data_IF_027160237357
#
_entry.id   IF_027160237357
#
_cell.length_a   1.000
_cell.length_b   1.000
_cell.length_c   1.000
_cell.angle_alpha   90.00
_cell.angle_beta   90.00
_cell.angle_gamma   90.00
#
_symmetry.space_group_name_H-M   'P 1'
#
loop_
_entity.id
_entity.type
_entity.pdbx_description
1 polymer ?
#
# COMPACT_ATOMS: atom_id res chain seq x y z
N UNK A 1 -6.48 -15.06 2.66
CA UNK A 1 -7.11 -14.44 1.49
C UNK A 1 -8.05 -13.62 0.69
N UNK A 2 -9.08 -12.81 0.71
CA UNK A 2 -10.19 -12.69 0.11
C UNK A 2 -9.79 -12.99 -1.49
N UNK A 3 -11.08 -13.75 -2.46
CA UNK A 3 -10.84 -14.08 -3.22
C UNK A 3 -11.26 -11.90 -4.02
N UNK A 4 -10.81 -11.75 -5.35
CA UNK A 4 -10.86 -10.58 -6.15
C UNK A 4 -11.94 -10.18 -6.23
N UNK A 5 -12.93 -10.64 -6.30
CA UNK A 5 -14.50 -10.37 -6.07
C UNK A 5 -14.98 -9.95 -4.83
N UNK A 6 -14.66 -10.51 -3.86
CA UNK A 6 -14.80 -10.11 -2.29
C UNK A 6 -14.52 -9.05 -1.87
N UNK A 7 -13.08 -8.72 -2.54
CA UNK A 7 -11.95 -8.22 -1.94
C UNK A 7 -12.86 -6.59 -2.73
N UNK A 8 -13.26 -6.19 -3.92
CA UNK A 8 -14.05 -5.79 -4.70
C UNK A 8 -15.13 -5.07 -3.87
N UNK A 9 -15.97 -5.97 -3.49
CA UNK A 9 -17.09 -5.22 -2.15
C UNK A 9 -16.42 -4.64 -0.75
N UNK A 10 -15.09 -4.63 -0.58
CA UNK A 10 -14.68 -4.06 0.31
C UNK A 10 -13.89 -2.59 0.31
N UNK A 11 -13.91 -2.57 -1.51
CA UNK A 11 -12.83 -1.40 -1.67
C UNK A 11 -13.77 -0.10 -1.72
N UNK A 12 -13.39 1.17 -1.23
CA UNK A 12 -13.38 2.14 -1.21
C UNK A 12 -12.91 2.82 -2.36
N UNK A 13 -13.35 3.37 -3.14
CA UNK A 13 -12.93 5.08 -4.37
C UNK A 13 -12.64 5.97 -3.05
N UNK A 14 -11.71 6.73 -3.41
CA UNK A 14 -11.64 8.52 -3.02
C UNK A 14 -12.69 9.08 -2.37
N UNK A 15 -13.69 9.04 -3.30
CA UNK A 15 -15.33 9.76 -2.39
C UNK A 15 -15.78 8.95 -1.42
N UNK A 16 -16.05 7.25 -1.89
CA UNK A 16 -16.28 7.28 -0.64
C UNK A 16 -15.46 6.76 0.82
N UNK A 17 -14.17 7.30 0.19
CA UNK A 17 -13.40 7.36 1.88
C UNK A 17 -13.68 8.62 2.61
N UNK A 18 -13.75 9.61 2.25
CA UNK A 18 -14.39 10.97 2.40
C UNK A 18 -15.79 11.06 2.87
N UNK A 19 -16.77 10.50 2.16
CA UNK A 19 -18.51 10.05 2.47
C UNK A 19 -18.24 9.71 3.96
N UNK A 20 -17.48 8.60 4.05
CA UNK A 20 -17.13 7.29 5.09
C UNK A 20 -16.50 8.25 6.27
N UNK A 21 -15.39 8.59 6.02
CA UNK A 21 -15.00 9.97 7.51
C UNK A 21 -15.67 10.94 7.75
N UNK A 22 -16.32 11.41 7.10
CA UNK A 22 -17.87 12.64 7.58
C UNK A 22 -18.33 11.46 8.43
N UNK A 23 -18.99 10.71 7.72
CA UNK A 23 -19.99 9.57 8.74
C UNK A 23 -19.62 9.36 9.80
N UNK A 24 -18.27 8.71 10.03
CA UNK A 24 -17.16 8.85 11.02
C UNK A 24 -17.43 9.56 12.38
N UNK A 25 -16.99 10.64 11.89
CA UNK A 25 -17.31 12.25 12.63
C UNK A 25 -18.12 12.21 13.12
N UNK A 26 -19.12 12.39 12.53
CA UNK A 26 -20.93 12.91 12.55
C UNK A 26 -21.31 11.56 13.74
N UNK A 27 -20.91 10.45 13.72
CA UNK A 27 -21.32 9.53 14.42
C UNK A 27 -20.23 9.75 16.06
N UNK A 28 -19.23 10.26 15.99
CA UNK A 28 -18.88 10.62 17.62
C UNK A 28 -17.52 9.31 18.05
N UNK A 29 -18.33 7.80 17.70
CA UNK A 29 -17.60 6.93 18.45
C UNK A 29 -16.28 6.50 17.53
N UNK A 30 -16.45 6.68 16.22
CA UNK A 30 -15.55 6.83 14.91
C UNK A 30 -15.08 7.82 14.95
N UNK A 31 -15.05 8.87 15.64
CA UNK A 31 -14.95 10.46 14.80
C UNK A 31 -13.17 10.90 14.38
N UNK A 32 -12.24 9.61 14.97
CA UNK A 32 -10.51 9.58 14.87
C UNK A 32 -10.75 8.34 14.34
N UNK A 33 -10.52 8.93 12.67
CA UNK A 33 -10.24 7.05 11.90
C UNK A 33 -9.71 7.74 11.00
N UNK A 34 -9.13 6.69 10.15
CA UNK A 34 -7.98 6.60 9.21
C UNK A 34 -8.26 5.32 7.97
N UNK A 35 -8.86 5.60 6.65
CA UNK A 35 -9.39 4.41 6.34
C UNK A 35 -8.66 4.13 4.95
N UNK A 36 -7.45 3.14 4.94
CA UNK A 36 -6.53 2.93 4.07
C UNK A 36 -7.55 1.70 3.00
N UNK A 37 -7.91 1.90 1.55
CA UNK A 37 -8.38 1.34 0.45
C UNK A 37 -7.44 1.12 -0.62
N UNK A 38 -6.91 -0.43 -1.20
CA UNK A 38 -6.56 -0.62 -2.05
C UNK A 38 -6.89 -1.87 -2.84
N UNK A 39 -6.62 -2.07 -3.94
CA UNK A 39 -6.43 -3.29 -4.65
C UNK A 39 -6.33 -4.71 -3.71
N UNK A 40 -5.91 -5.02 -2.37
CA UNK A 40 -5.16 -5.71 -2.23
C UNK A 40 -5.90 -5.81 -0.21
N UNK A 41 -6.17 -4.76 -0.07
CA UNK A 41 -6.90 -4.17 1.53
C UNK A 41 -7.55 -3.23 1.19
N UNK A 42 -8.57 -3.67 2.39
CA UNK A 42 -9.06 -2.92 2.79
C UNK A 42 -8.94 -2.52 4.74
N UNK A 43 -8.31 -1.34 5.48
CA UNK A 43 -7.83 -1.28 6.83
C UNK A 43 -8.34 0.12 7.16
N UNK A 44 -9.29 0.20 8.30
CA UNK A 44 -9.76 1.03 9.24
C UNK A 44 -9.10 1.25 10.30
N UNK A 45 -8.12 2.21 11.07
CA UNK A 45 -7.76 2.44 11.85
C UNK A 45 -8.32 3.42 12.89
N UNK A 46 -8.94 3.54 14.23
CA UNK A 46 -9.23 4.09 14.93
C UNK A 46 -8.83 4.09 16.11
N UNK A 47 -8.85 5.62 16.96
CA UNK A 47 -8.37 5.68 18.02
C UNK A 47 -10.06 6.16 18.60
N UNK A 48 -10.37 5.39 19.71
CA UNK A 48 -11.71 5.30 20.79
C UNK A 48 -11.30 6.71 21.76
N UNK A 49 -12.17 7.35 21.97
CA UNK A 49 -11.70 7.74 23.17
C UNK A 49 -11.75 7.31 24.70
N UNK A 50 -10.94 7.99 26.06
CA UNK A 50 -10.59 7.05 27.14
C UNK A 50 -12.21 6.91 28.16
N UNK A 51 -13.13 7.66 27.49
CA UNK A 51 -14.04 7.85 28.46
C UNK A 51 -15.32 6.62 28.76
N UNK A 52 -14.72 5.23 27.66
CA UNK A 52 -15.73 4.35 27.96
C UNK A 52 -15.11 3.12 28.89
N UNK A 53 -14.68 3.76 30.32
CA UNK A 53 -14.38 3.02 31.51
C UNK A 53 -15.39 2.66 32.24
N UNK A 54 -16.65 2.30 31.23
CA UNK A 54 -17.76 1.48 32.04
C UNK A 54 -17.18 0.12 32.76
N UNK A 55 -18.12 -0.13 33.70
CA UNK A 55 -17.19 -1.19 34.45
C UNK A 55 -16.83 -2.71 33.46
N UNK A 56 -16.70 -2.59 32.34
CA UNK A 56 -16.98 -3.88 31.40
C UNK A 56 -15.33 -4.54 31.30
N UNK A 57 -15.24 -5.54 31.04
CA UNK A 57 -13.47 -6.21 31.49
C UNK A 57 -13.20 -5.25 29.82
N UNK A 58 -11.56 -4.84 29.69
CA UNK A 58 -10.63 -4.54 28.96
C UNK A 58 -11.44 -5.66 27.25
N UNK A 59 -11.27 -7.18 27.68
CA UNK A 59 -12.25 -7.96 26.52
C UNK A 59 -13.23 -7.44 26.19
N UNK A 60 -14.59 -7.28 26.86
CA UNK A 60 -15.86 -6.79 26.10
C UNK A 60 -15.97 -5.04 25.96
N UNK A 61 -14.74 -4.21 26.36
CA UNK A 61 -14.73 -3.16 25.55
C UNK A 61 -13.77 -3.22 24.31
N UNK A 62 -12.94 -4.05 23.53
CA UNK A 62 -12.13 -4.00 22.70
C UNK A 62 -13.32 -5.19 21.72
N UNK A 63 -14.51 -6.04 22.26
CA UNK A 63 -15.26 -6.79 21.58
C UNK A 63 -16.22 -5.57 20.75
N UNK A 64 -16.66 -4.88 21.82
CA UNK A 64 -17.73 -3.43 21.66
C UNK A 64 -17.39 -3.18 20.20
N UNK A 65 -15.84 -2.13 20.44
CA UNK A 65 -15.50 -1.12 19.90
C UNK A 65 -15.23 -1.91 18.01
N UNK A 66 -14.35 -3.41 18.28
CA UNK A 66 -14.62 -4.50 16.99
C UNK A 66 -15.59 -3.88 16.59
N UNK A 67 -17.11 -4.28 17.20
CA UNK A 67 -18.84 -4.31 16.15
C UNK A 67 -19.03 -2.83 15.68
N UNK A 68 -18.54 -2.07 16.41
CA UNK A 68 -18.59 -0.76 15.88
C UNK A 68 -18.30 -0.26 14.74
N UNK A 69 -16.81 -0.66 14.28
CA UNK A 69 -16.16 -1.10 13.50
C UNK A 69 -16.50 -1.58 12.06
N UNK A 70 -17.41 -2.96 12.22
CA UNK A 70 -18.03 -3.62 11.68
C UNK A 70 -19.51 -3.33 10.88
N UNK A 71 -19.97 -2.59 12.13
CA UNK A 71 -21.37 -2.01 11.78
C UNK A 71 -21.17 -0.68 10.90
N UNK A 72 -20.18 -0.22 10.98
CA UNK A 72 -19.61 1.29 10.06
C UNK A 72 -19.40 1.16 8.54
N UNK A 73 -18.72 -0.26 8.52
CA UNK A 73 -18.34 -0.52 7.24
C UNK A 73 -19.10 -1.40 6.70
N UNK A 74 -19.77 -2.48 7.01
CA UNK A 74 -20.93 -3.06 6.67
C UNK A 74 -22.13 -2.25 6.47
N UNK A 75 -22.64 -1.10 6.63
CA UNK A 75 -23.25 -0.46 6.65
C UNK A 75 -22.86 0.93 5.05
N UNK A 76 -21.55 0.79 5.49
CA UNK A 76 -21.07 1.73 4.22
C UNK A 76 -21.21 0.95 3.03
N UNK A 77 -21.04 -0.35 3.35
CA UNK A 77 -20.70 -1.23 1.29
C UNK A 77 -21.49 -2.22 1.16
N UNK A 78 -23.26 -1.43 2.16
CA UNK A 78 -24.12 -3.02 1.94
C UNK A 78 -23.38 -4.14 2.06
N UNK A 79 -22.41 -4.67 2.94
CA UNK A 79 -22.32 -6.09 3.20
C UNK A 79 -22.51 -6.80 4.40
N UNK A 80 -23.17 -7.84 4.53
CA UNK A 80 -23.38 -8.86 5.47
C UNK A 80 -21.98 -8.66 6.81
N UNK A 81 -22.60 -8.85 8.15
CA UNK A 81 -21.73 -8.90 9.05
C UNK A 81 -21.00 -10.59 9.12
N UNK A 82 -21.46 -11.17 8.09
CA UNK A 82 -20.78 -12.52 8.10
C UNK A 82 -19.54 -12.54 7.41
N UNK A 83 -20.22 -12.07 6.19
CA UNK A 83 -18.48 -11.98 5.28
C UNK A 83 -17.95 -10.86 5.97
N UNK A 84 -18.29 -9.83 6.10
CA UNK A 84 -16.96 -9.11 6.99
C UNK A 84 -15.98 -10.12 7.89
N UNK A 85 -17.21 -10.92 9.10
CA UNK A 85 -16.41 -11.38 9.92
C UNK A 85 -15.62 -12.58 9.49
N UNK A 86 -15.91 -12.92 8.06
CA UNK A 86 -15.05 -14.03 7.43
C UNK A 86 -13.54 -14.32 6.56
N UNK A 87 -13.47 -12.69 7.14
CA UNK A 87 -12.58 -12.12 6.27
C UNK A 87 -11.53 -10.88 6.93
N UNK A 88 -12.59 -10.43 7.67
CA UNK A 88 -11.81 -9.16 8.63
C UNK A 88 -10.75 -10.10 9.55
N UNK A 89 -9.90 -9.00 10.53
CA UNK A 89 -9.45 -9.27 11.34
C UNK A 89 -8.78 -8.06 12.22
N UNK A 90 -8.67 -8.02 13.85
CA UNK A 90 -8.48 -7.25 14.44
C UNK A 90 -7.63 -6.49 14.79
N UNK A 91 -6.67 -5.72 15.18
CA UNK A 91 -5.54 -5.74 15.78
C UNK A 91 -5.67 -4.50 16.71
N UNK A 92 -5.35 -5.13 18.00
CA UNK A 92 -5.38 -3.73 19.17
C UNK A 92 -4.09 -3.46 19.60
N UNK A 93 -3.97 -1.58 20.70
CA UNK A 93 -2.73 -1.44 20.92
C UNK A 93 -1.52 -1.27 20.40
N UNK A 94 -0.36 -2.16 21.08
CA UNK A 94 0.97 -2.60 20.23
C UNK A 94 1.13 -3.56 18.43
N UNK A 95 -0.16 -4.18 18.80
CA UNK A 95 -0.24 -5.11 17.42
C UNK A 95 -0.97 -4.08 16.43
N UNK A 96 -2.12 -3.17 16.60
CA UNK A 96 -2.52 -2.27 15.90
C UNK A 96 -1.20 -1.37 15.31
N UNK A 97 -0.54 -1.01 15.81
CA UNK A 97 1.14 0.18 15.85
C UNK A 97 1.69 -0.93 14.67
N UNK A 98 2.18 -1.92 15.44
CA UNK A 98 3.23 -2.67 14.49
C UNK A 98 2.42 -3.10 13.25
N UNK A 99 1.05 -3.80 13.15
CA UNK A 99 0.26 -3.63 11.74
C UNK A 99 0.79 -2.83 10.87
N UNK A 100 0.35 -1.57 11.17
CA UNK A 100 0.69 -0.38 10.55
C UNK A 100 1.77 -0.15 10.49
N UNK A 101 2.88 -0.17 10.93
CA UNK A 101 4.40 0.16 10.63
C UNK A 101 5.22 -1.07 9.41
N UNK A 102 4.39 -2.31 9.54
CA UNK A 102 4.67 -3.06 9.08
C UNK A 102 3.82 -2.90 7.10
N UNK A 103 2.86 -2.67 7.22
CA UNK A 103 2.08 -1.94 6.03
C UNK A 103 2.41 -1.30 5.44
N UNK A 104 3.29 -0.05 6.15
CA UNK A 104 3.94 1.02 5.68
C UNK A 104 4.88 0.98 4.87
N UNK A 105 5.68 -0.16 5.60
CA UNK A 105 7.17 -0.71 5.13
C UNK A 105 7.09 -1.40 3.72
N UNK A 106 5.73 -2.10 3.37
CA UNK A 106 5.59 -3.08 2.51
C UNK A 106 5.82 -4.53 3.00
N UNK A 107 5.55 -4.60 3.89
CA UNK A 107 6.68 -5.92 4.42
C UNK A 107 5.37 -6.92 4.42
N UNK A 108 4.12 -6.43 4.64
CA UNK A 108 2.53 -7.00 4.38
C UNK A 108 2.13 -7.38 3.34
N UNK A 109 3.06 -6.68 2.62
CA UNK A 109 2.46 -6.18 0.74
C UNK A 109 2.43 -7.66 -0.14
N UNK A 110 1.90 -8.25 -1.18
CA UNK A 110 2.29 -8.81 -2.14
C UNK A 110 3.50 -9.06 -2.64
N UNK A 111 4.10 -7.88 -3.03
CA UNK A 111 5.87 -8.00 -3.53
C UNK A 111 5.99 -7.13 -2.16
N UNK A 112 6.85 -7.62 -1.63
CA UNK A 112 7.41 -7.66 -0.45
C UNK A 112 8.72 -6.36 -0.77
N UNK A 113 8.37 -5.26 0.33
CA UNK A 113 9.13 -3.22 -0.32
C UNK A 113 8.13 -2.55 -1.31
N UNK A 114 7.46 -3.11 -1.99
CA UNK A 114 6.50 -1.90 -2.53
C UNK A 114 6.54 -0.71 -2.75
N UNK A 115 7.00 0.56 -3.01
CA UNK A 115 6.86 1.49 -2.75
C UNK A 115 5.28 2.58 -2.94
N UNK A 116 4.39 1.75 -3.54
CA UNK A 116 3.31 2.17 -4.17
C UNK A 116 2.56 2.00 -2.47
N UNK A 117 2.40 1.14 -1.86
CA UNK A 117 1.52 1.35 -0.69
C UNK A 117 2.22 2.27 0.30
N UNK A 118 3.31 2.86 0.64
CA UNK A 118 3.42 4.05 1.78
C UNK A 118 3.26 5.25 0.54
N UNK A 119 3.04 5.34 -0.32
CA UNK A 119 2.35 6.31 -1.22
C UNK A 119 0.38 6.35 -0.82
N UNK A 120 0.02 4.93 -0.65
CA UNK A 120 -1.67 5.08 -0.04
C UNK A 120 -1.58 5.42 1.40
N UNK A 121 -0.92 4.30 2.17
CA UNK A 121 -0.77 5.34 2.87
C UNK A 121 -0.63 6.50 3.90
N UNK A 122 -0.04 7.18 2.96
CA UNK A 122 0.31 8.49 3.20
C UNK A 122 -1.20 9.24 2.81
N UNK A 123 -1.37 9.09 1.43
CA UNK A 123 -3.17 9.42 1.06
C UNK A 123 -3.89 9.22 1.84
N UNK A 124 -4.22 8.22 2.15
CA UNK A 124 -5.19 7.56 3.45
C UNK A 124 -5.20 8.55 4.55
N UNK A 125 -3.67 8.92 5.27
CA UNK A 125 -3.55 9.74 6.22
C UNK A 125 -3.87 11.03 5.62
N UNK A 126 -3.55 11.85 4.77
CA UNK A 126 -4.51 13.19 4.74
C UNK A 126 -4.96 13.34 3.91
N UNK A 127 -6.19 12.30 3.43
CA UNK A 127 -7.33 12.63 3.33
C UNK A 127 -8.35 12.35 5.25
N UNK A 128 -7.75 11.87 5.82
CA UNK A 128 -8.64 11.94 7.45
C UNK A 128 -8.22 13.32 7.89
N UNK A 129 -6.88 14.02 7.55
CA UNK A 129 -6.58 15.23 8.60
C UNK A 129 -7.22 16.08 8.09
N UNK A 130 -7.58 15.87 6.26
CA UNK A 130 -8.13 17.20 5.67
C UNK A 130 -9.88 17.10 5.90
N UNK A 131 -10.37 15.52 6.36
CA UNK A 131 -11.53 15.82 7.26
C UNK A 131 -12.24 15.87 8.37
N UNK A 132 -10.78 16.15 9.11
CA UNK A 132 -10.39 16.40 10.61
C UNK A 132 -10.80 14.99 11.23
N UNK A 133 -10.34 13.86 11.01
CA UNK A 133 -10.36 12.77 11.67
C UNK A 133 -9.78 12.19 12.14
N UNK A 134 -8.60 12.93 12.08
CA UNK A 134 -7.22 12.93 13.39
C UNK A 134 -7.21 13.65 14.17
N UNK A 135 -6.57 13.66 15.02
CA UNK A 135 -6.19 14.30 16.36
C UNK A 135 -4.42 13.62 16.75
N UNK A 136 -3.79 14.29 17.91
CA UNK A 136 -2.26 14.23 17.78
C UNK A 136 -1.70 12.92 17.82
N UNK A 137 -2.59 11.52 18.45
CA UNK A 137 -1.96 10.71 18.76
C UNK A 137 -2.07 9.79 17.04
N UNK A 138 -3.34 9.85 16.34
CA UNK A 138 -3.28 9.44 14.91
C UNK A 138 -1.95 10.16 14.08
N UNK A 139 -1.78 11.30 14.14
CA UNK A 139 -1.06 12.20 13.85
C UNK A 139 1.07 11.52 14.06
N UNK A 140 0.94 11.42 15.07
CA UNK A 140 2.05 10.89 15.80
C UNK A 140 2.31 9.60 15.03
N UNK A 141 1.13 8.43 15.50
CA UNK A 141 0.95 7.47 14.56
C UNK A 141 1.89 6.96 13.30
N UNK A 142 0.55 7.91 12.45
CA UNK A 142 1.15 7.74 11.10
C UNK A 142 2.36 8.36 10.48
N UNK A 143 2.92 9.66 11.04
CA UNK A 143 4.01 10.42 10.54
C UNK A 143 5.01 9.11 11.40
N UNK A 144 4.76 8.85 12.43
CA UNK A 144 5.59 7.33 12.87
C UNK A 144 6.04 6.02 11.96
N UNK A 145 5.03 5.62 11.55
CA UNK A 145 4.76 4.91 10.41
C UNK A 145 5.80 4.76 9.19
N UNK A 146 5.26 6.28 8.76
CA UNK A 146 5.97 6.88 7.77
C UNK A 146 7.07 7.01 7.67
N UNK A 147 8.04 7.61 8.58
CA UNK A 147 9.03 7.96 8.78
C UNK A 147 10.06 6.70 8.85
N UNK A 148 9.46 5.57 10.02
CA UNK A 148 10.28 4.20 10.00
C UNK A 148 9.88 3.67 8.72
N UNK A 149 8.95 3.62 7.88
CA UNK A 149 9.01 3.37 6.62
C UNK A 149 10.12 3.97 5.26
N UNK A 150 10.02 4.68 5.45
CA UNK A 150 11.56 5.67 4.81
C UNK A 150 12.40 5.24 4.95
N UNK A 151 12.89 4.76 6.67
CA UNK A 151 14.11 4.65 6.78
C UNK A 151 14.28 2.97 7.02
N UNK A 152 13.41 1.88 6.65
CA UNK A 152 13.59 0.81 6.12
C UNK A 152 13.83 0.62 4.98
N UNK A 153 13.36 1.39 4.12
CA UNK A 153 13.62 1.18 2.26
C UNK A 153 15.00 1.77 2.47
N UNK A 154 15.75 2.84 2.66
CA UNK A 154 17.11 3.23 2.92
C UNK A 154 17.86 2.50 3.59
N UNK A 155 17.84 1.76 4.94
CA UNK A 155 18.61 1.63 5.51
C UNK A 155 19.00 0.17 5.43
N UNK A 156 17.81 -1.29 4.50
CA UNK A 156 18.05 -2.33 4.74
C UNK A 156 17.59 -3.05 3.08
N UNK A 157 17.34 -1.46 1.90
CA UNK A 157 17.51 -1.99 0.95
C UNK A 157 16.41 -2.71 0.58
N UNK A 158 15.10 -2.75 1.56
CA UNK A 158 14.23 -3.99 1.12
C UNK A 158 13.34 -3.29 -0.37
N UNK A 159 13.34 -2.45 -0.36
CA UNK A 159 12.92 -2.28 -1.85
C UNK A 159 13.77 -2.34 -2.90
N UNK A 160 15.08 -2.36 -2.95
CA UNK A 160 16.06 -2.81 -4.13
C UNK A 160 15.83 -3.78 -4.25
N UNK A 161 15.64 -4.91 -3.46
CA UNK A 161 15.25 -6.22 -3.33
C UNK A 161 14.03 -6.64 -4.30
N UNK A 162 12.74 -5.59 -4.39
CA UNK A 162 11.93 -6.34 -4.89
C UNK A 162 11.82 -5.66 -6.42
N UNK A 163 11.98 -6.33 -7.17
CA UNK A 163 12.03 -6.73 -8.85
C UNK A 163 10.66 -6.53 -8.47
N UNK A 164 10.18 -5.36 -8.98
CA UNK A 164 8.55 -5.24 -9.32
C UNK A 164 8.08 -6.23 -10.60
N UNK A 165 7.13 -6.42 -10.65
CA UNK A 165 6.57 -7.29 -11.97
C UNK A 165 6.88 -6.28 -13.16
N UNK A 166 6.73 -5.00 -12.71
CA UNK A 166 7.11 -3.81 -13.93
C UNK A 166 8.72 -4.06 -14.09
N UNK A 167 9.07 -3.96 -13.35
CA UNK A 167 10.90 -3.87 -13.79
C UNK A 167 11.29 -5.66 -14.88
N UNK A 168 10.82 -6.55 -14.07
CA UNK A 168 10.97 -7.94 -14.54
C UNK A 168 10.60 -7.71 -15.93
N UNK A 169 9.42 -6.73 -16.34
CA UNK A 169 8.45 -7.08 -17.31
C UNK A 169 9.76 -6.33 -18.45
N UNK A 170 10.12 -5.09 -17.91
CA UNK A 170 11.05 -4.22 -18.29
C UNK A 170 12.05 -4.93 -18.66
N UNK A 171 12.23 -5.89 -18.21
CA UNK A 171 13.94 -6.47 -18.31
C UNK A 171 13.55 -6.96 -19.24
N UNK A 172 12.65 -8.15 -19.25
CA UNK A 172 12.23 -9.25 -20.60
C UNK A 172 11.88 -8.31 -22.06
N UNK A 173 11.17 -6.88 -21.61
CA UNK A 173 11.26 -6.05 -23.29
C UNK A 173 12.58 -5.70 -23.38
N UNK A 174 13.19 -5.29 -22.87
CA UNK A 174 14.68 -4.84 -23.12
C UNK A 174 15.42 -6.26 -23.59
N UNK A 175 15.74 -7.68 -22.95
CA UNK A 175 16.07 -8.40 -23.25
C UNK A 175 15.48 -8.49 -25.13
N UNK A 176 14.52 -8.85 -25.47
CA UNK A 176 14.03 -9.27 -26.17
C UNK A 176 13.84 -8.14 -27.84
N UNK A 177 14.27 -7.31 -27.44
CA UNK A 177 14.36 -6.12 -28.54
C UNK A 177 15.71 -6.41 -28.44
N UNK A 178 16.88 -6.26 -27.51
CA UNK A 178 18.13 -6.71 -27.61
C UNK A 178 18.37 -7.60 -28.51
N UNK A 179 17.92 -9.13 -28.06
CA UNK A 179 17.97 -10.51 -28.90
C UNK A 179 17.46 -10.47 -30.78
N UNK A 180 16.61 -9.71 -31.00
CA UNK A 180 15.66 -9.35 -32.07
C UNK A 180 17.12 -8.32 -33.25
N UNK A 181 17.70 -7.26 -32.58
CA UNK A 181 17.89 -6.08 -33.01
C UNK A 181 17.10 -4.73 -34.21
N UNK A 182 16.02 -4.68 -33.93
CA UNK A 182 15.54 -4.31 -34.60
C UNK A 182 15.42 -2.55 -34.00
N UNK A 183 16.03 -2.27 -34.94
CA UNK A 183 15.75 -0.61 -34.86
C UNK A 183 14.35 -0.13 -35.32
N UNK A 184 13.41 0.97 -34.54
CA UNK A 184 12.49 1.23 -34.33
C UNK A 184 11.31 0.66 -34.57
N UNK A 185 11.59 -0.41 -33.13
CA UNK A 185 10.34 -1.33 -32.69
C UNK A 185 9.01 -0.64 -31.83
N UNK A 186 8.40 -1.01 -32.11
CA UNK A 186 7.23 -0.57 -31.31
C UNK A 186 6.39 -1.38 -30.25
N UNK A 187 6.13 -0.62 -29.09
CA UNK A 187 5.89 -1.44 -27.83
C UNK A 187 4.33 -0.61 -27.38
N UNK A 188 3.56 -1.54 -27.93
CA UNK A 188 1.89 -0.79 -27.22
C UNK A 188 2.00 -1.83 -25.79
N UNK A 189 1.52 -0.32 -24.69
CA UNK A 189 1.13 -0.67 -23.41
C UNK A 189 -0.23 -0.60 -23.39
N UNK A 190 -1.34 -1.49 -22.74
CA UNK A 190 -2.58 -1.05 -22.48
C UNK A 190 -2.51 -1.11 -21.46
N UNK A 191 -3.64 -0.40 -20.94
CA UNK A 191 -3.68 0.46 -19.35
C UNK A 191 -2.59 1.13 -19.35
N UNK A 192 -1.51 1.89 -19.83
CA UNK A 192 -0.35 2.75 -19.52
C UNK A 192 -0.33 3.35 -18.46
N UNK A 193 -1.91 4.13 -18.58
CA UNK A 193 -2.16 5.01 -17.13
C UNK A 193 -2.51 4.42 -15.68
N UNK A 194 -2.20 3.32 -15.87
CA UNK A 194 -2.26 2.18 -14.53
C UNK A 194 -0.88 2.13 -13.82
N UNK A 195 -0.72 1.97 -12.61
CA UNK A 195 0.49 2.13 -11.95
C UNK A 195 1.65 1.23 -12.58
N UNK A 196 1.11 -0.12 -12.88
CA UNK A 196 2.29 -1.17 -13.63
C UNK A 196 2.71 -0.61 -14.67
N UNK A 197 1.53 -0.29 -15.34
CA UNK A 197 1.88 0.65 -17.02
C UNK A 197 2.89 1.41 -16.98
N UNK A 198 2.38 2.38 -15.75
CA UNK A 198 3.39 3.72 -16.05
C UNK A 198 4.57 3.48 -15.99
N UNK A 199 5.01 1.97 -14.65
CA UNK A 199 6.24 1.72 -14.29
C UNK A 199 6.82 1.12 -15.69
N UNK A 200 6.73 0.51 -16.33
CA UNK A 200 6.88 -0.26 -17.44
C UNK A 200 7.24 0.80 -18.55
N UNK A 201 6.70 1.56 -18.89
CA UNK A 201 6.84 2.91 -20.03
C UNK A 201 7.81 3.86 -19.23
N UNK A 202 7.79 4.12 -17.82
CA UNK A 202 9.05 4.74 -17.74
C UNK A 202 10.20 4.48 -17.76
N UNK A 203 10.25 2.56 -17.62
CA UNK A 203 11.62 1.52 -17.55
C UNK A 203 12.35 1.44 -18.79
N UNK A 204 11.44 1.97 -19.76
CA UNK A 204 11.86 1.64 -21.36
C UNK A 204 12.26 2.26 -22.15
N UNK A 205 11.10 3.82 -21.34
CA UNK A 205 11.47 4.58 -22.46
C UNK A 205 12.94 5.46 -22.86
N UNK A 206 13.94 5.18 -21.79
CA UNK A 206 15.30 5.82 -22.10
C UNK A 206 15.76 5.02 -23.09
N UNK A 207 15.05 3.56 -23.54
CA UNK A 207 16.17 3.07 -24.22
C UNK A 207 15.57 3.63 -25.98
N UNK A 208 17.03 3.82 -26.72
CA UNK A 208 16.96 4.16 -28.12
C UNK A 208 15.92 3.51 -28.87
N UNK A 209 15.41 3.81 -29.41
CA UNK A 209 14.83 3.45 -30.99
C UNK A 209 14.12 2.78 -30.85
N UNK A 210 12.98 2.91 -29.92
CA UNK A 210 11.51 2.33 -29.54
C UNK A 210 10.54 3.39 -29.91
N UNK A 211 9.50 3.23 -30.48
CA UNK A 211 7.96 3.88 -30.20
C UNK A 211 7.29 3.14 -29.40
N UNK A 212 6.59 4.01 -28.11
CA UNK A 212 5.95 3.79 -27.19
C UNK A 212 4.43 3.95 -27.83
N UNK A 213 3.32 3.10 -28.06
CA UNK A 213 1.97 3.39 -27.75
C UNK A 213 0.93 2.61 -27.21
N UNK A 214 0.49 3.94 -26.39
CA UNK A 214 -0.43 4.04 -25.04
C UNK A 214 -1.91 3.93 -25.57
N UNK A 215 -2.71 3.10 -24.43
CA UNK A 215 -4.04 3.47 -24.93
C UNK A 215 -4.29 3.60 -23.86
N UNK A 216 -5.78 4.71 -24.03
CA UNK A 216 -6.68 5.29 -22.64
C UNK A 216 -7.93 5.26 -23.03
N UNK A 217 -8.68 4.86 -22.04
CA UNK A 217 -10.27 4.50 -21.93
C UNK A 217 -10.55 6.30 -21.58
N UNK A 218 -10.03 7.10 -21.22
CA UNK A 218 -9.99 8.66 -20.65
C UNK A 218 -9.82 9.76 -21.83
N UNK A 219 -10.87 10.29 -22.04
CA UNK A 219 -11.05 11.25 -23.09
C UNK A 219 -10.87 12.67 -22.32
N UNK A 220 -10.41 13.39 -22.74
CA UNK A 220 -11.03 15.45 -22.68
C UNK A 220 -12.28 15.40 -22.86
N UNK A 221 -12.58 16.67 -22.78
CA UNK A 221 -13.87 16.82 -22.95
C UNK A 221 -14.31 17.47 -24.65
N UNK A 222 -13.32 17.66 -25.18
CA UNK A 222 -13.16 17.70 -26.78
C UNK A 222 -13.21 16.22 -27.19
N UNK A 223 -13.38 15.11 -26.49
CA UNK A 223 -13.20 14.19 -27.19
C UNK A 223 -11.62 12.94 -27.61
N UNK A 224 -10.70 14.10 -27.28
CA UNK A 224 -9.32 13.96 -26.83
C UNK A 224 -8.59 13.01 -25.87
N UNK A 225 -7.57 12.03 -26.48
CA UNK A 225 -7.25 11.24 -25.68
C UNK A 225 -6.21 12.04 -24.36
N UNK A 226 -5.94 11.36 -23.46
CA UNK A 226 -5.04 12.61 -22.44
C UNK A 226 -3.63 11.94 -22.86
N UNK A 227 -2.81 13.42 -23.48
CA UNK A 227 -1.34 13.35 -23.69
C UNK A 227 -0.60 12.07 -22.86
N UNK A 228 0.13 11.71 -23.07
CA UNK A 228 1.26 11.24 -22.01
C UNK A 228 2.57 11.55 -22.70
N UNK A 229 3.40 11.91 -22.22
CA UNK A 229 5.18 12.49 -22.12
C UNK A 229 5.54 11.35 -22.59
N UNK A 230 6.48 11.06 -23.84
CA UNK A 230 7.11 10.06 -24.60
C UNK A 230 6.08 8.51 -24.57
N UNK A 231 5.18 8.56 -24.94
CA UNK A 231 4.14 7.63 -25.27
C UNK A 231 3.23 8.25 -26.93
N UNK A 232 2.99 8.13 -27.76
CA UNK A 232 1.68 8.29 -28.67
C UNK A 232 0.46 7.40 -28.16
N UNK A 233 -0.34 8.07 -27.72
CA UNK A 233 -1.40 8.19 -27.12
C UNK A 233 -2.79 7.61 -28.53
N UNK A 234 -3.34 6.68 -28.22
CA UNK A 234 -4.15 5.99 -28.86
C UNK A 234 -5.83 6.06 -28.34
N UNK A 235 -6.63 6.25 -28.66
CA UNK A 235 -8.56 5.76 -28.02
C UNK A 235 -8.82 3.88 -27.67
N UNK A 236 -8.85 3.28 -26.64
CA UNK A 236 -8.36 2.09 -26.34
C UNK A 236 -9.03 1.32 -27.94
N UNK A 237 -10.47 1.67 -28.20
CA UNK A 237 -11.15 0.93 -29.31
C UNK A 237 -10.22 0.69 -30.56
N UNK A 238 -8.94 1.63 -30.65
CA UNK A 238 -8.29 1.51 -32.05
C UNK A 238 -6.95 0.27 -31.80
N UNK A 239 -6.89 -0.40 -30.76
CA UNK A 239 -5.91 -0.66 -29.92
C UNK A 239 -5.74 -2.12 -31.28
N UNK A 240 -6.23 -2.43 -32.01
CA UNK A 240 -6.43 -3.57 -32.97
C UNK A 240 -5.29 -2.54 -33.91
N UNK A 241 -6.21 -1.99 -34.53
CA UNK A 241 -5.46 -1.21 -35.93
C UNK A 241 -4.43 -1.08 -35.77
N UNK A 242 -3.08 -0.39 -34.44
CA UNK A 242 -1.91 -0.76 -34.04
C UNK A 242 -1.40 -1.96 -33.61
N UNK A 243 -2.09 -2.79 -33.49
CA UNK A 243 -1.13 -4.00 -32.78
C UNK A 243 -0.74 -4.67 -33.68
N UNK A 244 -1.13 -5.41 -34.58
CA UNK A 244 -1.02 -6.28 -35.63
C UNK A 244 0.50 -5.78 -35.92
N UNK A 245 1.29 -4.45 -36.27
CA UNK A 245 2.68 -4.21 -36.28
C UNK A 245 3.37 -3.80 -35.20
N UNK A 246 3.06 -4.05 -33.58
CA UNK A 246 4.09 -4.21 -32.70
C UNK A 246 4.76 -5.51 -32.46
N UNK A 247 5.77 -4.99 -31.86
CA UNK A 247 7.39 -6.08 -31.46
C UNK A 247 6.84 -6.69 -30.17
N UNK A 248 6.44 -5.68 -29.09
CA UNK A 248 6.09 -6.11 -27.96
C UNK A 248 4.73 -5.31 -27.74
N UNK A 249 3.54 -6.69 -27.24
CA UNK A 249 2.81 -5.80 -26.35
C UNK A 249 2.52 -6.29 -24.99
N UNK A 250 2.25 -5.07 -24.13
CA UNK A 250 1.92 -5.44 -22.67
C UNK A 250 0.47 -4.97 -22.64
N UNK A 251 -0.01 -5.85 -21.55
CA UNK A 251 -1.29 -5.93 -21.16
C UNK A 251 -1.36 -5.42 -19.66
N UNK A 252 -1.46 -4.16 -18.70
CA UNK A 252 -1.41 -3.95 -17.42
C UNK A 252 -3.12 -3.45 -16.74
N UNK A 253 -4.02 -3.72 -17.12
CA UNK A 253 -5.34 -3.18 -16.81
C UNK A 253 -6.04 -4.28 -15.89
N UNK A 254 -7.20 -3.66 -15.32
CA UNK A 254 -8.03 -4.17 -14.43
C UNK A 254 -9.44 -4.60 -14.76
N UNK A 255 -9.59 -4.92 -16.22
CA UNK A 255 -10.22 -5.36 -16.84
C UNK A 255 -10.85 -6.88 -16.69
N UNK A 256 -12.02 -6.67 -16.07
CA UNK A 256 -12.59 -8.29 -15.93
C UNK A 256 -12.84 -9.35 -17.03
N UNK A 257 -12.52 -9.32 -18.76
CA UNK A 257 -12.69 -9.52 -19.59
C UNK A 257 -11.15 -9.52 -20.30
N UNK A 258 -11.19 -10.38 -21.40
CA UNK A 258 -9.89 -10.55 -22.45
C UNK A 258 -10.05 -9.00 -23.22
N UNK A 259 -8.93 -8.05 -22.97
CA UNK A 259 -8.51 -6.66 -23.92
C UNK A 259 -7.99 -7.43 -24.84
N UNK A 260 -7.33 -8.81 -24.88
CA UNK A 260 -7.03 -9.19 -26.48
C UNK A 260 -7.37 -10.26 -26.55
N UNK A 261 -7.88 -10.73 -27.53
CA UNK A 261 -8.31 -11.99 -28.47
C UNK A 261 -7.56 -12.33 -29.56
N UNK A 262 -7.57 -13.80 -29.73
CA UNK A 262 -7.01 -14.26 -30.43
C UNK A 262 -7.56 -14.58 -31.73
N UNK A 263 -8.60 -14.13 -32.16
CA UNK A 263 -9.28 -14.12 -33.13
C UNK A 263 -9.21 -12.50 -33.65
N UNK A 264 -9.26 -11.81 -32.81
CA UNK A 264 -9.17 -10.11 -33.42
C UNK A 264 -7.74 -9.91 -33.56
N UNK A 265 -6.74 -10.70 -33.08
CA UNK A 265 -5.22 -10.25 -33.11
C UNK A 265 -4.97 -10.83 -34.65
N UNK A 266 -5.21 -12.14 -34.94
CA UNK A 266 -5.20 -12.75 -36.10
C UNK A 266 -5.44 -11.90 -37.15
N UNK A 267 -6.71 -10.82 -37.20
CA UNK A 267 -6.82 -10.13 -38.29
C UNK A 267 -6.46 -9.02 -38.36
N UNK A 268 -5.66 -8.62 -37.78
CA UNK A 268 -4.94 -7.57 -37.29
C UNK A 268 -3.28 -7.60 -37.51
N UNK A 269 -3.00 -8.85 -37.30
CA UNK A 269 -1.70 -9.61 -37.85
C UNK A 269 -1.68 -9.20 -39.20
N UNK A 270 -3.05 -9.96 -39.69
CA UNK A 270 -2.75 -10.34 -41.57
C UNK A 270 -2.99 -8.90 -41.89
N UNK A 271 -3.59 -7.79 -41.90
CA UNK A 271 -3.69 -6.24 -42.39
C UNK A 271 -2.64 -6.05 -42.10
N UNK A 272 -1.63 -6.11 -41.34
CA UNK A 272 0.12 -5.28 -40.62
C UNK A 272 0.62 -6.04 -41.85
N UNK A 273 0.68 -7.71 -42.18
CA UNK A 273 1.19 -8.59 -43.14
C UNK A 273 0.81 -7.99 -44.88
N UNK A 274 -0.15 -7.89 -44.79
CA UNK A 274 -0.92 -6.85 -46.51
C UNK A 274 0.59 -5.70 -46.67
N UNK A 275 0.50 -5.07 -45.00
CA UNK A 275 1.19 -3.62 -45.50
C UNK A 275 2.50 -3.39 -45.49
N UNK A 276 3.50 -4.92 -45.05
CA UNK A 276 4.27 -5.28 -44.91
C UNK A 276 5.20 -4.60 -43.70
N UNK A 277 4.35 -4.28 -42.66
CA UNK A 277 4.41 -3.37 -41.07
C UNK A 277 4.57 -4.75 -40.05
N UNK A 278 4.13 -5.98 -40.60
CA UNK A 278 3.79 -6.94 -39.36
C UNK A 278 5.47 -7.49 -39.19
N UNK A 279 5.46 -7.53 -37.51
CA UNK A 279 7.17 -8.11 -37.24
C UNK A 279 7.30 -9.53 -37.21
N UNK A 280 8.22 -9.81 -37.50
CA UNK A 280 8.62 -11.28 -37.75
C UNK A 280 8.42 -12.14 -36.50
N UNK A 281 8.51 -11.43 -35.28
CA UNK A 281 8.27 -11.79 -33.94
C UNK A 281 7.73 -10.90 -32.86
N UNK A 282 6.25 -11.83 -32.26
CA UNK A 282 6.11 -10.80 -31.52
C UNK A 282 6.28 -11.37 -29.50
N UNK A 283 6.40 -10.66 -29.09
CA UNK A 283 6.28 -10.61 -27.06
C UNK A 283 5.30 -9.93 -27.01
N UNK A 284 4.12 -11.08 -25.87
CA UNK A 284 3.20 -10.82 -25.28
C UNK A 284 3.86 -10.74 -23.91
N UNK A 285 3.09 -9.72 -22.82
CA UNK A 285 3.30 -9.72 -21.54
C UNK A 285 1.86 -9.27 -21.33
N UNK A 286 1.46 -10.30 -20.07
CA UNK A 286 -0.08 -10.40 -19.37
C UNK A 286 -0.10 -10.08 -17.99
N UNK A 287 0.27 -8.66 -17.78
CA UNK A 287 0.69 -7.96 -16.05
C UNK A 287 -0.83 -7.99 -15.46
N UNK A 288 -2.08 -8.56 -16.08
CA UNK A 288 -3.15 -7.84 -15.48
C UNK A 288 -3.71 -9.51 -14.73
N UNK A 289 -4.51 -8.85 -13.89
CA UNK A 289 -5.41 -9.79 -12.92
C UNK A 289 -6.57 -10.01 -12.47
N UNK A 290 -8.04 -10.68 -13.36
CA UNK A 290 -7.57 -11.74 -14.33
C UNK A 290 -6.77 -11.15 -15.58
N UNK A 291 -6.31 -12.32 -16.57
CA UNK A 291 -5.58 -12.24 -17.21
C UNK A 291 -6.61 -11.86 -18.63
N UNK A 292 -5.76 -10.91 -18.90
CA UNK A 292 -6.23 -9.81 -20.13
C UNK A 292 -6.16 -10.25 -21.38
N UNK A 293 -4.52 -10.90 -22.03
CA UNK A 293 -4.95 -11.85 -23.24
C UNK A 293 -5.18 -13.20 -23.12
N UNK A 294 -5.85 -13.69 -24.07
CA UNK A 294 -6.32 -14.68 -24.39
C UNK A 294 -4.82 -15.97 -24.64
N UNK A 295 -5.16 -17.11 -24.05
CA UNK A 295 -3.62 -17.97 -24.04
C UNK A 295 -3.68 -18.55 -25.25
N UNK A 296 -4.21 -18.66 -26.61
CA UNK A 296 -4.29 -19.21 -27.88
C UNK A 296 -3.21 -18.14 -28.24
N UNK A 297 -3.07 -16.60 -28.02
CA UNK A 297 -2.49 -15.68 -28.57
C UNK A 297 -0.69 -16.37 -28.84
N UNK A 298 0.11 -17.08 -27.16
CA UNK A 298 0.69 -17.84 -27.19
C UNK A 298 1.45 -18.34 -28.62
N UNK A 299 0.54 -19.36 -29.51
CA UNK A 299 0.71 -20.12 -30.40
C UNK A 299 1.34 -19.25 -31.60
N UNK A 300 1.08 -18.01 -31.46
CA UNK A 300 2.00 -17.02 -32.70
C UNK A 300 3.40 -16.26 -32.02
N UNK A 301 3.53 -16.28 -30.69
CA UNK A 301 4.87 -15.41 -30.41
C UNK A 301 4.45 -16.09 -29.18
N UNK A 302 5.49 -15.38 -28.34
CA UNK A 302 5.93 -15.78 -26.91
C UNK A 302 5.70 -14.62 -25.78
N UNK A 303 4.48 -15.93 -24.86
CA UNK A 303 3.73 -15.07 -24.60
C UNK A 303 4.31 -15.40 -22.90
N UNK A 304 4.21 -14.40 -21.96
CA UNK A 304 4.55 -14.44 -20.63
C UNK A 304 3.46 -13.79 -19.52
N UNK A 305 2.72 -14.90 -18.76
CA UNK A 305 1.65 -14.20 -18.07
C UNK A 305 1.92 -13.67 -16.97
N UNK A 306 0.89 -13.07 -15.72
CA UNK A 306 1.87 -12.29 -14.25
C UNK A 306 2.73 -13.88 -13.75
N UNK A 307 2.44 -15.25 -13.82
CA UNK A 307 2.70 -15.89 -12.65
C UNK A 307 4.34 -16.14 -13.11
N UNK A 308 4.63 -15.91 -14.35
CA UNK A 308 6.32 -16.01 -15.06
C UNK A 308 6.40 -14.72 -14.40
N UNK A 309 6.25 -13.91 -14.30
CA UNK A 309 6.85 -13.04 -13.22
C UNK A 309 6.84 -12.76 -11.59
N UNK A 310 6.14 -13.55 -11.35
CA UNK A 310 5.98 -14.24 -9.75
C UNK A 310 7.20 -14.75 -9.21
N UNK A 311 7.89 -15.74 -10.14
CA UNK A 311 8.77 -17.05 -9.64
C UNK A 311 9.75 -16.25 -9.71
N UNK A 312 10.69 -15.46 -10.40
CA UNK A 312 11.73 -14.72 -10.06
C UNK A 312 11.57 -14.17 -9.14
N UNK A 313 10.50 -13.23 -8.53
CA UNK A 313 10.47 -12.78 -7.63
C UNK A 313 10.44 -13.29 -5.85
N UNK A 314 10.31 -14.63 -6.51
CA UNK A 314 10.23 -15.21 -5.03
C UNK A 314 11.46 -15.77 -4.84
N UNK A 315 12.51 -16.28 -5.82
CA UNK A 315 14.25 -17.15 -5.82
C UNK A 315 14.68 -15.83 -4.92
N UNK A 316 14.64 -14.64 -4.90
CA UNK A 316 15.72 -13.76 -4.28
C UNK A 316 15.45 -13.47 -2.70
N UNK A 317 15.18 -14.83 -1.92
CA UNK A 317 14.50 -14.92 -0.41
C UNK A 317 15.77 -15.05 0.30
N UNK A 318 16.91 -15.18 0.27
CA UNK A 318 17.76 -15.08 1.21
C UNK A 318 18.09 -13.69 2.00
N UNK A 319 18.11 -12.94 0.90
CA UNK A 319 18.83 -11.49 0.80
C UNK A 319 17.44 -10.50 1.38
N UNK A 320 16.28 -11.33 0.99
CA UNK A 320 14.74 -10.52 1.63
C UNK A 320 14.82 -10.72 3.19
N UNK A 321 14.94 -12.25 3.14
CA UNK A 321 15.00 -12.68 5.22
C UNK A 321 15.69 -11.73 5.75
N UNK A 322 17.32 -11.62 5.54
CA UNK A 322 18.03 -10.54 6.31
C UNK A 322 16.97 -9.32 6.10
N UNK A 323 17.29 -8.73 4.98
CA UNK A 323 16.63 -6.90 5.02
C UNK A 323 15.12 -7.14 6.09
N UNK A 324 14.05 -8.45 5.74
CA UNK A 324 13.00 -8.23 6.75
C UNK A 324 13.21 -8.34 8.22
N UNK A 325 14.70 -9.73 8.97
CA UNK A 325 14.71 -9.35 10.03
C UNK A 325 14.99 -7.94 10.42
N UNK A 326 16.28 -7.20 9.54
CA UNK A 326 16.36 -5.91 10.16
C UNK A 326 15.05 -4.81 10.05
N UNK A 327 14.67 -4.81 9.42
CA UNK A 327 13.39 -3.94 9.13
C UNK A 327 12.22 -4.31 10.10
N UNK A 328 11.92 -5.74 10.61
CA UNK A 328 11.41 -5.95 11.96
C UNK A 328 12.07 -5.42 13.31
N UNK A 329 13.28 -5.62 13.58
CA UNK A 329 14.06 -4.60 14.73
C UNK A 329 13.90 -3.09 14.73
N UNK A 330 13.97 -2.37 13.24
CA UNK A 330 13.57 -1.35 13.20
C UNK A 330 12.16 -0.98 13.62
N UNK A 331 11.47 -1.59 13.02
CA UNK A 331 9.59 -1.30 13.60
C UNK A 331 9.82 -1.34 15.15
N UNK A 332 10.22 -2.40 15.63
CA UNK A 332 10.40 -2.80 17.42
C UNK A 332 10.59 -1.45 17.99
N UNK A 333 12.17 -0.89 17.41
CA UNK A 333 12.83 0.48 18.03
C UNK A 333 12.19 1.67 17.66
N UNK A 334 11.10 1.55 16.60
CA UNK A 334 9.95 2.92 16.55
C UNK A 334 9.36 2.64 17.55
N UNK A 335 8.58 1.49 17.72
CA UNK A 335 7.33 1.45 18.39
C UNK A 335 7.74 1.81 19.96
N UNK A 336 8.82 1.35 20.21
CA UNK A 336 9.24 1.93 21.77
C UNK A 336 9.45 3.05 21.56
N UNK A 337 9.69 4.36 20.86
CA UNK A 337 9.91 5.36 20.44
C UNK A 337 8.54 5.77 20.60
N UNK A 338 8.10 5.66 19.90
CA UNK A 338 6.00 6.11 19.61
C UNK A 338 5.34 5.48 20.92
N UNK A 339 5.58 5.07 21.42
CA UNK A 339 4.92 4.66 22.81
C UNK A 339 5.13 5.57 23.84
N UNK A 340 6.60 5.92 24.30
CA UNK A 340 7.25 6.59 25.12
C UNK A 340 6.35 8.24 24.78
N UNK A 341 6.31 8.54 23.56
CA UNK A 341 5.96 9.87 23.04
C UNK A 341 4.62 9.71 23.39
N UNK A 342 3.71 9.04 23.05
CA UNK A 342 1.83 8.55 23.15
C UNK A 342 1.59 8.95 24.31
N UNK A 343 2.70 8.47 25.61
CA UNK A 343 2.79 7.99 27.04
C UNK A 343 2.65 9.75 27.51
N UNK A 344 3.80 10.07 27.27
CA UNK A 344 4.32 11.47 27.96
C UNK A 344 3.51 12.19 27.15
N UNK A 345 2.60 12.18 26.13
CA UNK A 345 2.20 13.69 25.25
C UNK A 345 0.72 13.50 26.69
N UNK A 346 0.24 12.28 27.02
CA UNK A 346 -1.25 11.71 27.73
C UNK A 346 -0.67 12.05 29.40
N UNK A 347 0.72 12.14 29.39
CA UNK A 347 0.83 12.17 30.79
C UNK A 347 0.67 14.17 31.18
N UNK A 348 0.96 14.76 29.53
CA UNK A 348 1.35 16.44 30.12
C UNK A 348 -0.17 17.18 30.60
N UNK A 349 -0.87 16.65 30.68
CA UNK A 349 -2.31 17.32 31.49
C UNK A 349 -1.71 17.06 32.78
N UNK A 350 -1.59 16.20 33.39
CA UNK A 350 -1.40 15.55 34.56
C UNK A 350 -0.33 16.18 35.56
N UNK A 351 1.20 17.23 34.35
CA UNK A 351 1.91 17.64 34.96
C UNK A 351 1.80 18.22 35.74
N UNK A 352 0.94 19.97 35.92
CA UNK A 352 1.27 20.98 36.88
C UNK A 352 0.05 20.44 38.06
N UNK A 353 -1.17 19.31 38.05
CA UNK A 353 -1.11 18.53 39.57
C UNK A 353 0.04 17.76 40.25
N UNK A 354 0.79 17.39 38.99
CA UNK A 354 1.45 16.56 40.20
C UNK A 354 2.69 17.42 41.02
N UNK A 355 3.09 18.74 39.92
CA UNK A 355 4.34 19.81 40.22
C UNK A 355 2.87 20.30 41.55
N UNK A 356 2.30 20.93 41.57
CA UNK A 356 1.46 21.00 42.91
C UNK A 356 1.58 20.11 43.75
N UNK A 357 1.61 18.68 43.62
CA UNK A 357 1.66 18.06 44.83
C UNK A 357 2.47 17.61 45.37
N UNK A 358 3.60 17.47 44.36
CA UNK A 358 5.30 17.74 44.97
C UNK A 358 5.82 18.24 45.58
N UNK A 359 5.08 19.99 45.70
CA UNK A 359 5.81 21.03 46.28
C UNK A 359 5.22 21.09 47.57
N UNK A 360 4.41 20.10 47.98
CA UNK A 360 4.14 19.85 49.41
C UNK A 360 5.15 18.74 50.40
N UNK A 361 6.42 18.45 49.68
CA UNK A 361 7.00 17.29 50.12
C UNK A 361 8.43 17.85 49.40
N UNK A 362 9.30 16.98 50.11
CA UNK A 362 10.61 17.20 49.84
C UNK A 362 10.86 15.90 48.83
N UNK A 363 11.79 16.26 48.33
CA UNK A 363 13.02 15.09 47.35
C UNK A 363 12.73 14.01 47.90
N UNK A 364 13.18 13.83 48.96
CA UNK A 364 13.24 12.55 49.82
C UNK A 364 11.84 12.34 50.42
N UNK A 365 11.17 12.74 50.62
CA UNK A 365 9.87 12.37 50.99
C UNK A 365 9.02 11.90 49.71
N UNK A 366 9.40 12.23 48.23
CA UNK A 366 8.44 11.58 47.41
C UNK A 366 9.38 10.01 47.04
N UNK A 367 10.88 9.88 47.28
CA UNK A 367 11.39 8.79 46.78
C UNK A 367 10.56 7.73 48.20
N UNK A 368 10.19 8.29 49.63
CA UNK A 368 9.75 7.48 50.14
C UNK A 368 8.10 7.17 49.85
N UNK A 369 7.33 8.06 48.99
CA UNK A 369 6.03 8.09 49.18
C UNK A 369 6.23 6.86 47.88
N UNK A 370 7.37 7.10 46.87
CA UNK A 370 7.24 6.26 45.72
C UNK A 370 7.42 4.62 45.89
N UNK A 371 8.22 4.30 47.14
CA UNK A 371 8.73 3.12 47.60
C UNK A 371 7.70 2.39 48.14
N UNK A 372 6.74 3.28 49.07
CA UNK A 372 5.67 2.65 49.77
C UNK A 372 4.22 2.33 48.66
N UNK A 373 4.15 2.81 47.58
CA UNK A 373 2.93 2.94 46.67
C UNK A 373 3.50 2.26 45.43
N UNK A 374 4.35 1.58 45.23
CA UNK A 374 5.12 1.25 44.47
C UNK A 374 5.35 -0.70 44.69
N UNK A 375 5.25 -1.42 43.70
CA UNK A 375 5.92 -2.80 43.97
C UNK A 375 7.45 -3.09 43.22
N UNK A 376 8.00 -3.73 43.93
CA UNK A 376 9.35 -3.95 43.89
C UNK A 376 10.24 -3.43 42.51
N UNK A 377 9.81 -3.65 41.12
CA UNK A 377 9.89 -3.98 39.79
C UNK A 377 9.57 -2.49 39.34
N UNK A 378 8.46 -2.06 39.67
CA UNK A 378 8.11 -0.43 39.04
C UNK A 378 8.98 0.50 40.28
N UNK A 379 9.34 -0.05 41.15
CA UNK A 379 10.14 1.09 41.65
C UNK A 379 11.78 1.08 41.60
N UNK A 380 12.39 0.03 40.80
CA UNK A 380 13.56 -0.12 40.60
C UNK A 380 13.52 0.41 39.51
N UNK A 381 12.80 0.15 38.11
CA UNK A 381 12.62 0.89 37.22
C UNK A 381 12.46 2.76 37.45
N UNK A 382 12.01 3.40 38.28
CA UNK A 382 11.34 4.32 38.27
C UNK A 382 12.87 5.16 38.79
N UNK A 383 13.77 4.10 39.65
CA UNK A 383 15.25 5.04 40.30
C UNK A 383 15.88 4.78 39.31
N UNK A 384 15.93 3.70 38.46
CA UNK A 384 17.13 3.27 36.93
C UNK A 384 16.70 4.22 35.74
N UNK A 385 15.48 5.10 35.92
CA UNK A 385 15.30 5.47 34.86
C UNK A 385 15.44 7.48 35.25
N UNK A 386 15.25 7.61 36.70
CA UNK A 386 15.75 8.86 37.15
C UNK A 386 17.36 9.08 37.16
N UNK A 387 18.15 8.03 37.62
CA UNK A 387 19.26 8.36 37.47
C UNK A 387 19.99 7.84 36.26
N UNK A 388 19.59 7.48 35.10
CA UNK A 388 19.80 7.68 34.04
C UNK A 388 19.66 9.09 33.20
N UNK A 389 18.11 9.86 33.89
CA UNK A 389 18.10 10.95 33.31
C UNK A 389 19.10 12.29 34.25
N UNK A 390 19.72 11.91 35.59
CA UNK A 390 20.28 12.82 36.16
C UNK A 390 21.63 13.12 35.48
N UNK A 391 22.04 11.40 34.90
CA UNK A 391 23.37 11.13 34.59
C UNK A 391 23.60 11.56 32.86
N UNK A 392 22.78 12.06 32.16
CA UNK A 392 23.01 12.48 30.84
C UNK A 392 23.16 14.08 30.20
N UNK A 393 23.54 15.00 31.79
CA UNK A 393 23.98 16.29 31.78
C UNK A 393 25.31 16.40 31.58
N UNK A 394 26.44 15.22 31.19
CA UNK A 394 27.68 15.26 31.57
C UNK A 394 28.32 15.16 29.66
#
# INVERSE_FOLDING_TARGET
KAPLEIRDRFAFSREEQAAFLKRCQADGRLARSVILSTCNRMELYTQFPDEAQDKATETEDIQRRWEWMEEAVCEAKGISMELYRQYGSCYCDTGALRHLHRVASGMDSMVMGEDEILGQVKHAYYLAMEEGCTDFALNTIFKSAITCAKKIKTDTGLSKSSLSVATLASGRILGFLKEHHRAGARVMIIGITGATGSTVMKNIRGYGGISIIGTSRRHKADGQVIGMEGAHMIPYEERYAWMGSCDVIVSATGSPHYTVTSQEWQQARELARRQGEAPAHTLWLDLSVPADIDKQVGAYGLLYQMDYFREPARSNNEKKQKAKKSAELMIEEQLDSLKKELFFHQMLPKVPLMKQAAQRFTFEQILYRVRDASEYEEMEGFFHALGKALEGES
#
